data_IF_939831794642
#
_entry.id   IF_939831794642
#
_cell.length_a   1.000
_cell.length_b   1.000
_cell.length_c   1.000
_cell.angle_alpha   90.00
_cell.angle_beta   90.00
_cell.angle_gamma   90.00
#
_symmetry.space_group_name_H-M   'P 1'
#
loop_
_entity.id
_entity.type
_entity.pdbx_description
1 polymer ?
#
# COMPACT_ATOMS: atom_id res chain seq x y z
N UNK A 1 -11.07 43.78 -52.78
CA UNK A 1 -10.97 42.56 -53.16
C UNK A 1 -10.07 41.24 -52.22
N UNK A 2 -8.73 41.61 -51.44
CA UNK A 2 -7.87 41.11 -50.67
C UNK A 2 -8.40 41.19 -49.42
N UNK A 3 -8.67 42.11 -49.13
CA UNK A 3 -9.55 41.83 -47.59
C UNK A 3 -10.69 40.64 -47.54
N UNK A 4 -11.58 40.48 -48.49
CA UNK A 4 -12.19 39.46 -48.36
C UNK A 4 -12.30 38.05 -48.44
N UNK A 5 -10.67 38.01 -48.89
CA UNK A 5 -9.79 36.52 -48.93
C UNK A 5 -9.33 36.41 -47.39
N UNK A 6 -9.19 37.08 -46.98
CA UNK A 6 -8.47 37.37 -45.54
C UNK A 6 -9.46 36.86 -44.65
N UNK A 7 -10.44 37.54 -44.45
CA UNK A 7 -11.69 37.51 -43.81
C UNK A 7 -11.95 35.82 -43.87
N UNK A 8 -12.33 35.04 -45.03
CA UNK A 8 -12.97 33.82 -45.10
C UNK A 8 -11.68 32.64 -44.79
N UNK A 9 -9.72 33.22 -44.44
CA UNK A 9 -8.97 32.21 -44.15
C UNK A 9 -9.15 32.20 -42.67
N UNK A 10 -9.40 33.27 -41.84
CA UNK A 10 -9.71 33.13 -40.58
C UNK A 10 -11.24 32.49 -39.95
N UNK A 11 -11.96 32.26 -40.70
CA UNK A 11 -13.38 31.75 -40.60
C UNK A 11 -13.17 30.28 -40.42
N UNK A 12 -12.29 29.71 -41.52
CA UNK A 12 -12.42 28.18 -41.66
C UNK A 12 -10.98 27.73 -40.78
N UNK A 13 -11.51 27.28 -39.94
CA UNK A 13 -10.41 25.74 -38.79
C UNK A 13 -9.03 26.98 -38.31
N UNK A 14 -9.05 27.30 -37.31
CA UNK A 14 -7.64 27.60 -36.76
C UNK A 14 -6.84 26.47 -36.61
N UNK A 15 -5.99 25.51 -37.67
CA UNK A 15 -5.21 24.25 -38.08
C UNK A 15 -4.47 24.87 -39.04
N UNK A 16 -5.02 25.36 -40.42
CA UNK A 16 -4.20 26.26 -40.99
C UNK A 16 -2.83 27.26 -40.99
N UNK A 17 -1.98 27.39 -39.82
CA UNK A 17 -0.99 27.33 -40.34
C UNK A 17 -0.48 26.99 -41.20
N UNK A 18 0.04 27.38 -42.50
CA UNK A 18 0.88 27.26 -43.33
C UNK A 18 2.06 27.65 -43.18
N UNK A 19 3.02 27.55 -42.63
CA UNK A 19 4.29 28.42 -42.67
C UNK A 19 5.48 27.23 -43.16
N UNK A 20 6.25 27.64 -44.07
CA UNK A 20 7.21 27.02 -44.57
C UNK A 20 8.61 27.14 -44.02
N UNK A 21 8.44 27.34 -42.96
CA UNK A 21 9.88 27.81 -41.88
C UNK A 21 10.28 26.38 -41.22
N UNK A 22 10.76 25.74 -42.23
CA UNK A 22 11.27 24.46 -42.14
C UNK A 22 12.34 24.72 -40.42
N UNK A 23 12.22 24.60 -39.23
CA UNK A 23 12.62 24.27 -38.54
C UNK A 23 12.67 22.98 -38.29
N UNK A 24 13.82 22.34 -38.30
CA UNK A 24 14.16 21.10 -38.04
C UNK A 24 15.09 20.63 -36.74
N UNK A 25 14.34 19.89 -35.64
CA UNK A 25 15.28 19.17 -35.02
C UNK A 25 14.09 19.94 -33.90
N UNK A 26 12.67 20.52 -33.56
CA UNK A 26 11.74 21.17 -32.52
C UNK A 26 11.42 19.05 -32.28
N UNK A 27 11.75 19.13 -30.73
CA UNK A 27 10.99 18.01 -30.49
C UNK A 27 10.20 17.88 -29.18
N UNK A 28 8.85 17.71 -29.23
CA UNK A 28 7.91 17.75 -28.46
C UNK A 28 7.85 16.39 -27.69
N UNK A 29 8.05 16.19 -26.80
CA UNK A 29 7.90 14.96 -26.08
C UNK A 29 7.05 15.44 -24.64
N UNK A 30 6.04 14.25 -25.10
CA UNK A 30 4.91 13.96 -24.15
C UNK A 30 5.59 13.79 -22.76
N UNK A 31 5.08 14.15 -21.43
CA UNK A 31 5.75 13.66 -19.85
C UNK A 31 4.72 12.79 -19.86
N UNK A 32 5.60 11.70 -19.07
CA UNK A 32 4.34 10.45 -18.86
C UNK A 32 4.18 10.53 -17.40
N UNK A 33 3.06 9.39 -16.81
CA UNK A 33 2.59 9.85 -15.09
C UNK A 33 2.93 7.98 -15.09
N UNK A 34 4.23 7.35 -15.34
CA UNK A 34 4.83 5.95 -15.37
C UNK A 34 4.48 5.44 -13.65
N UNK A 35 3.78 5.15 -12.85
CA UNK A 35 4.29 4.25 -11.69
C UNK A 35 5.05 3.43 -11.47
N UNK A 36 6.07 3.26 -11.02
CA UNK A 36 6.91 1.62 -10.51
C UNK A 36 6.69 1.87 -9.04
N UNK A 37 6.58 0.13 -8.80
CA UNK A 37 6.95 0.37 -7.70
C UNK A 37 7.71 -1.00 -7.18
N UNK A 38 8.88 -0.89 -5.99
CA UNK A 38 9.46 -1.88 -5.66
C UNK A 38 9.00 -2.17 -4.10
N UNK A 39 9.32 -3.62 -3.47
CA UNK A 39 9.14 -3.37 -2.30
C UNK A 39 10.10 -4.27 -1.44
N UNK A 40 10.40 -4.06 -0.13
CA UNK A 40 11.69 -4.64 0.78
C UNK A 40 10.58 -5.02 1.65
N UNK A 41 10.80 -6.19 2.02
CA UNK A 41 10.03 -7.31 3.32
C UNK A 41 10.98 -7.70 4.16
N UNK A 42 10.02 -7.68 5.06
CA UNK A 42 11.00 -8.46 6.32
C UNK A 42 9.49 -9.26 6.70
N UNK A 43 10.08 -10.68 7.90
CA UNK A 43 8.82 -11.34 8.28
C UNK A 43 9.31 -11.85 9.27
N UNK A 44 8.62 -12.52 9.85
CA UNK A 44 8.85 -13.41 10.78
C UNK A 44 9.57 -14.97 9.55
N UNK A 45 11.06 -15.62 10.46
CA UNK A 45 11.36 -16.40 9.61
C UNK A 45 10.04 -17.92 9.52
N UNK A 46 9.48 -18.67 10.23
CA UNK A 46 8.69 -19.62 9.94
C UNK A 46 7.17 -19.01 8.83
N UNK A 47 6.97 -17.99 8.45
CA UNK A 47 5.69 -17.59 7.70
C UNK A 47 6.69 -17.14 6.43
N UNK A 48 7.45 -17.62 6.02
CA UNK A 48 8.02 -17.25 4.91
C UNK A 48 7.96 -18.62 3.89
N UNK A 49 7.28 -18.85 2.89
CA UNK A 49 7.29 -20.13 2.05
C UNK A 49 9.03 -20.43 1.89
N UNK A 50 8.95 -21.78 2.40
CA UNK A 50 10.23 -22.61 1.78
C UNK A 50 11.47 -21.95 2.66
N UNK A 51 11.17 -21.30 4.23
CA UNK A 51 12.32 -21.09 4.83
C UNK A 51 12.35 -22.27 5.72
N UNK A 52 13.67 -22.82 6.24
CA UNK A 52 13.84 -23.91 7.44
C UNK A 52 12.83 -23.84 8.35
N UNK A 53 12.09 -24.91 9.08
CA UNK A 53 11.15 -24.60 9.86
C UNK A 53 11.99 -25.25 11.41
N UNK A 54 13.80 -25.60 11.00
CA UNK A 54 14.47 -26.04 12.36
C UNK A 54 14.82 -25.06 12.88
N UNK A 55 14.76 -23.71 12.53
CA UNK A 55 15.21 -22.10 13.35
C UNK A 55 14.38 -21.36 13.66
N UNK A 56 13.47 -22.49 13.96
CA UNK A 56 12.18 -21.50 14.79
C UNK A 56 12.42 -20.57 16.16
N UNK A 57 13.07 -19.70 15.46
CA UNK A 57 13.43 -18.78 16.81
C UNK A 57 12.14 -17.69 17.02
N UNK A 58 11.27 -17.67 15.94
CA UNK A 58 10.76 -16.35 15.66
C UNK A 58 11.08 -14.75 15.06
N UNK A 59 12.24 -15.08 15.14
CA UNK A 59 13.54 -13.85 14.49
C UNK A 59 12.23 -13.56 13.08
N UNK A 60 12.82 -11.66 13.02
CA UNK A 60 12.47 -11.33 12.21
C UNK A 60 13.80 -10.67 11.44
N UNK A 61 13.44 -11.95 9.79
CA UNK A 61 14.29 -11.43 9.12
C UNK A 61 14.04 -11.30 7.06
N UNK A 62 14.81 -10.97 6.72
CA UNK A 62 14.27 -10.50 5.23
C UNK A 62 13.53 -11.81 4.76
N UNK A 63 12.21 -10.57 3.73
CA UNK A 63 11.33 -12.05 2.97
C UNK A 63 11.63 -11.36 1.64
N UNK A 64 12.85 -12.56 1.07
CA UNK A 64 12.49 -12.65 -0.46
C UNK A 64 11.37 -12.65 -1.26
N UNK A 65 10.49 -13.43 -0.51
CA UNK A 65 9.62 -13.79 -1.48
C UNK A 65 8.47 -12.94 -1.31
N UNK A 66 8.77 -11.76 -0.45
CA UNK A 66 7.84 -10.54 -1.20
C UNK A 66 8.42 -9.14 -1.23
N UNK A 67 9.68 -9.47 -1.55
CA UNK A 67 10.55 -8.14 -2.18
C UNK A 67 10.90 -8.78 -3.88
N UNK A 68 10.76 -7.08 -3.97
CA UNK A 68 10.81 -7.02 -5.72
C UNK A 68 11.98 -5.75 -6.43
N UNK A 69 12.40 -5.71 -6.97
CA UNK A 69 13.07 -4.23 -7.71
C UNK A 69 11.84 -3.52 -8.31
N UNK A 70 12.05 -2.10 -8.60
CA UNK A 70 11.27 -1.16 -9.18
C UNK A 70 10.97 -1.79 -10.66
N UNK A 71 9.64 -2.15 -10.52
CA UNK A 71 8.84 -2.63 -11.62
C UNK A 71 7.13 -2.09 -12.04
N UNK A 72 6.58 -2.44 -12.94
CA UNK A 72 5.18 -2.05 -13.12
C UNK A 72 4.76 -3.50 -12.32
N UNK A 73 3.60 -3.30 -11.50
CA UNK A 73 2.75 -3.70 -10.25
C UNK A 73 2.07 -4.71 -11.57
N UNK A 74 2.32 -6.19 -11.56
CA UNK A 74 1.56 -7.36 -12.24
C UNK A 74 0.96 -8.21 -11.74
N UNK A 75 1.96 -9.01 -10.84
CA UNK A 75 2.03 -10.53 -9.94
C UNK A 75 2.75 -10.44 -8.84
N UNK A 76 2.87 -9.43 -8.12
CA UNK A 76 3.70 -8.68 -7.16
C UNK A 76 2.80 -9.02 -5.94
N UNK A 77 3.03 -9.79 -4.62
CA UNK A 77 2.21 -9.98 -3.60
C UNK A 77 3.19 -9.33 -2.51
N UNK A 78 2.49 -8.23 -2.14
CA UNK A 78 2.75 -7.52 -0.62
C UNK A 78 2.94 -8.45 0.19
N UNK A 79 1.63 -9.36 0.12
CA UNK A 79 1.67 -10.52 0.99
C UNK A 79 1.62 -11.54 0.28
N UNK A 80 1.99 -13.01 1.46
CA UNK A 80 2.16 -14.76 0.69
C UNK A 80 2.64 -15.15 2.12
N UNK A 81 1.68 -14.84 2.86
CA UNK A 81 2.10 -15.68 4.50
C UNK A 81 1.07 -17.40 4.61
N UNK A 82 1.48 -18.30 5.16
CA UNK A 82 1.54 -19.54 5.69
C UNK A 82 1.51 -19.77 6.75
N UNK A 83 0.60 -20.45 7.45
CA UNK A 83 0.42 -20.36 9.07
C UNK A 83 0.45 -19.68 10.27
N UNK A 84 0.00 -18.40 10.06
CA UNK A 84 0.31 -17.43 10.53
C UNK A 84 -0.11 -18.22 11.87
N UNK A 85 0.26 -17.46 13.33
CA UNK A 85 0.14 -17.56 14.72
C UNK A 85 -0.07 -16.48 15.49
N UNK A 86 -1.15 -16.51 16.50
CA UNK A 86 -0.79 -15.21 17.35
C UNK A 86 0.46 -14.99 17.65
N UNK A 87 0.50 -13.23 17.70
CA UNK A 87 2.09 -12.49 17.51
C UNK A 87 3.13 -12.53 16.52
N UNK A 88 2.75 -13.32 15.26
CA UNK A 88 3.49 -13.18 13.59
C UNK A 88 3.29 -11.33 13.69
N UNK A 89 3.88 -11.62 12.76
CA UNK A 89 4.32 -9.86 12.07
C UNK A 89 4.84 -9.88 11.50
N UNK A 90 4.89 -9.31 10.80
CA UNK A 90 6.05 -8.74 9.21
C UNK A 90 5.78 -6.71 8.76
N UNK A 91 7.42 -6.55 8.31
CA UNK A 91 7.47 -5.40 7.94
C UNK A 91 7.42 -5.03 6.30
N UNK A 92 6.90 -4.32 5.67
CA UNK A 92 7.45 -3.35 4.64
C UNK A 92 8.17 -2.21 4.35
N UNK A 93 8.40 -1.86 3.36
CA UNK A 93 8.49 -0.67 3.01
C UNK A 93 8.25 -0.34 1.30
N UNK A 94 6.97 -0.48 0.86
CA UNK A 94 6.94 0.27 -0.55
C UNK A 94 7.46 1.63 -1.12
N UNK A 95 7.91 1.47 -2.12
CA UNK A 95 8.63 2.28 -2.51
C UNK A 95 8.14 2.92 -3.49
N UNK A 96 7.67 4.09 -3.86
CA UNK A 96 6.87 4.14 -4.91
C UNK A 96 7.19 5.48 -6.32
N UNK A 97 7.80 4.80 -7.03
CA UNK A 97 9.12 6.01 -7.97
C UNK A 97 7.69 6.62 -9.29
N UNK A 98 8.03 7.91 -9.02
CA UNK A 98 7.07 8.70 -9.93
C UNK A 98 7.23 9.28 -11.34
N UNK A 99 6.97 8.92 -12.34
CA UNK A 99 7.74 9.56 -13.56
C UNK A 99 8.11 10.84 -13.82
N UNK A 100 8.13 11.31 -14.98
CA UNK A 100 8.59 12.71 -15.54
C UNK A 100 7.44 13.77 -14.60
N UNK A 101 6.25 13.71 -14.77
CA UNK A 101 5.20 14.68 -14.25
C UNK A 101 5.37 15.29 -12.46
N UNK A 102 4.88 15.62 -11.91
CA UNK A 102 4.18 16.07 -10.74
C UNK A 102 2.75 15.29 -10.75
N UNK A 103 2.33 14.74 -9.46
CA UNK A 103 1.60 13.75 -9.52
C UNK A 103 0.17 13.95 -8.15
N UNK A 104 -0.71 13.55 -8.45
CA UNK A 104 -1.71 13.54 -7.04
C UNK A 104 -1.74 11.39 -6.82
N UNK A 105 -1.89 11.06 -6.29
CA UNK A 105 -1.76 9.98 -5.86
C UNK A 105 -2.99 9.30 -4.86
N UNK A 106 -3.57 8.09 -5.19
CA UNK A 106 -4.57 7.57 -4.12
C UNK A 106 -3.75 6.09 -4.08
N UNK A 107 -4.35 5.03 -3.25
CA UNK A 107 -4.41 4.00 -2.92
C UNK A 107 -5.68 2.90 -2.93
N UNK A 108 -5.68 1.91 -2.83
CA UNK A 108 -7.22 1.24 -2.59
C UNK A 108 -6.51 0.11 -1.81
N UNK A 109 -7.52 -0.63 -1.29
CA UNK A 109 -6.96 -2.16 -0.41
C UNK A 109 -8.75 -2.72 -1.07
N UNK A 110 -8.47 -4.01 -0.36
CA UNK A 110 -10.01 -4.81 -0.65
C UNK A 110 -9.42 -6.00 0.28
N UNK A 111 -10.30 -7.00 0.33
CA UNK A 111 -10.28 -8.30 0.63
C UNK A 111 -11.57 -8.97 -0.53
N UNK A 112 -10.91 -9.96 -0.88
CA UNK A 112 -11.37 -11.12 -2.20
C UNK A 112 -12.14 -11.71 -1.54
N UNK A 113 -11.24 -12.51 -0.58
CA UNK A 113 -11.51 -14.14 0.16
C UNK A 113 -11.49 -13.76 1.04
N UNK A 114 -12.43 -14.41 2.42
CA UNK A 114 -12.41 -14.29 3.62
C UNK A 114 -13.44 -15.41 4.12
N UNK A 115 -12.42 -16.43 4.07
CA UNK A 115 -13.31 -17.92 3.85
C UNK A 115 -12.39 -18.75 5.35
N UNK A 116 -13.66 -19.37 6.00
CA UNK A 116 -13.43 -20.51 7.09
C UNK A 116 -13.08 -21.70 6.34
N UNK A 117 -11.85 -21.83 6.42
CA UNK A 117 -11.79 -23.63 5.42
C UNK A 117 -12.37 -24.38 5.79
N UNK A 118 -11.74 -24.74 7.50
CA UNK A 118 -12.53 -25.68 8.39
C UNK A 118 -12.20 -25.70 9.48
N UNK A 119 -13.03 -26.54 10.34
CA UNK A 119 -13.61 -26.46 11.52
C UNK A 119 -12.86 -27.40 12.55
N UNK A 120 -11.69 -26.82 12.97
CA UNK A 120 -11.32 -28.02 14.21
C UNK A 120 -11.68 -27.87 15.30
N UNK A 121 -11.44 -28.90 16.25
CA UNK A 121 -11.89 -29.13 17.45
C UNK A 121 -11.50 -27.63 18.34
N UNK A 122 -10.26 -27.14 18.55
CA UNK A 122 -9.86 -25.98 18.86
C UNK A 122 -11.07 -24.72 18.79
N UNK A 123 -10.90 -24.29 17.68
CA UNK A 123 -12.08 -23.74 16.67
C UNK A 123 -13.13 -23.50 17.16
N UNK A 124 -13.72 -25.27 17.23
CA UNK A 124 -15.07 -24.92 17.26
C UNK A 124 -15.33 -25.03 19.28
N UNK A 125 -14.42 -24.85 19.91
CA UNK A 125 -14.63 -25.20 21.17
C UNK A 125 -14.75 -24.19 21.92
N UNK A 126 -15.45 -24.65 22.95
CA UNK A 126 -15.83 -23.20 24.55
C UNK A 126 -14.69 -22.70 24.71
N UNK A 127 -13.17 -23.20 24.60
CA UNK A 127 -12.18 -22.32 25.25
C UNK A 127 -11.78 -21.47 24.28
N UNK A 128 -11.84 -19.96 23.71
CA UNK A 128 -11.38 -19.48 22.94
C UNK A 128 -11.40 -19.73 21.31
N UNK A 129 -12.59 -20.52 21.12
CA UNK A 129 -13.28 -20.75 19.92
C UNK A 129 -14.72 -20.07 19.60
N UNK A 130 -15.35 -20.70 18.17
CA UNK A 130 -16.67 -20.34 17.77
C UNK A 130 -17.72 -20.82 18.94
N UNK A 131 -18.02 -21.79 19.59
CA UNK A 131 -18.71 -22.10 20.25
C UNK A 131 -19.39 -23.26 19.73
N UNK A 132 -18.90 -24.06 18.28
CA UNK A 132 -19.87 -24.46 18.08
C UNK A 132 -20.64 -23.79 16.94
N UNK A 133 -20.12 -22.95 16.71
CA UNK A 133 -20.63 -22.01 15.46
C UNK A 133 -20.21 -22.22 13.93
N UNK A 134 -18.61 -22.75 13.87
CA UNK A 134 -18.07 -23.26 12.73
C UNK A 134 -18.54 -24.72 12.50
N UNK A 135 -18.93 -25.37 11.07
CA UNK A 135 -19.06 -26.29 10.34
C UNK A 135 -18.01 -27.24 9.80
N UNK A 136 -17.64 -28.12 10.11
CA UNK A 136 -16.54 -28.80 9.36
C UNK A 136 -16.57 -29.26 8.07
N UNK A 137 -15.49 -28.76 7.24
CA UNK A 137 -16.00 -29.35 5.65
C UNK A 137 -16.96 -28.46 5.10
N UNK A 138 -17.24 -27.19 6.03
CA UNK A 138 -17.71 -26.42 5.04
C UNK A 138 -16.92 -24.86 5.00
N UNK A 139 -16.62 -24.54 3.73
CA UNK A 139 -15.76 -23.53 3.43
C UNK A 139 -16.98 -22.59 3.02
N UNK A 140 -17.16 -21.47 4.18
CA UNK A 140 -17.86 -20.56 4.26
C UNK A 140 -17.09 -19.43 3.78
N UNK A 141 -17.46 -18.57 2.30
CA UNK A 141 -17.18 -17.80 1.61
C UNK A 141 -17.15 -16.61 2.06
N UNK A 142 -17.74 -16.58 3.39
CA UNK A 142 -17.36 -15.40 3.89
C UNK A 142 -17.75 -15.75 5.66
N UNK A 143 -16.89 -15.20 6.69
CA UNK A 143 -16.97 -15.37 8.14
C UNK A 143 -15.98 -15.70 8.56
N UNK A 144 -14.64 -15.85 8.33
CA UNK A 144 -12.95 -16.05 8.90
C UNK A 144 -13.09 -14.57 9.62
N UNK A 145 -12.55 -15.55 10.98
CA UNK A 145 -12.22 -14.27 11.42
C UNK A 145 -10.76 -13.65 11.96
N UNK A 146 -10.05 -14.47 10.50
CA UNK A 146 -8.52 -13.84 10.44
C UNK A 146 -8.34 -12.72 9.91
N UNK A 147 -9.34 -11.89 9.07
CA UNK A 147 -9.33 -10.63 8.74
C UNK A 147 -9.44 -9.58 10.08
N UNK A 148 -10.53 -9.71 10.91
CA UNK A 148 -10.93 -9.04 11.86
C UNK A 148 -9.01 -9.03 13.44
N UNK A 149 -8.74 -10.12 13.21
CA UNK A 149 -7.48 -10.57 14.11
C UNK A 149 -6.28 -10.35 13.28
N UNK A 150 -6.01 -9.31 12.30
CA UNK A 150 -4.96 -9.35 11.47
C UNK A 150 -4.56 -8.04 11.43
N UNK A 151 -4.24 -7.11 12.48
CA UNK A 151 -3.93 -5.83 12.48
C UNK A 151 -2.69 -4.97 11.39
N UNK A 152 -2.91 -3.94 10.88
CA UNK A 152 -2.34 -3.56 10.09
C UNK A 152 -2.22 -1.66 10.08
N UNK A 153 -0.56 -1.29 10.11
CA UNK A 153 -0.41 0.15 10.17
C UNK A 153 0.28 0.54 8.53
N UNK A 154 -0.09 1.49 8.59
CA UNK A 154 1.11 2.08 7.23
C UNK A 154 0.79 3.42 7.54
N UNK A 155 2.25 3.96 7.64
CA UNK A 155 2.87 5.12 7.83
C UNK A 155 3.42 5.84 6.15
N UNK A 156 3.90 7.07 6.43
CA UNK A 156 4.70 8.15 5.54
C UNK A 156 6.69 7.40 6.31
N UNK A 157 6.90 6.82 5.41
CA UNK A 157 8.45 6.42 5.92
C UNK A 157 9.73 6.96 5.33
N UNK A 158 10.72 6.91 5.92
CA UNK A 158 12.17 7.75 5.07
C UNK A 158 12.62 6.94 4.40
N UNK A 159 12.40 5.54 4.21
CA UNK A 159 12.78 4.59 3.41
C UNK A 159 13.44 3.38 4.00
N UNK A 160 13.66 3.53 5.42
CA UNK A 160 14.39 2.42 5.76
C UNK A 160 13.49 1.00 6.92
N UNK A 161 12.59 1.70 6.00
CA UNK A 161 11.13 0.37 6.78
C UNK A 161 11.51 0.41 8.37
N UNK A 162 11.39 1.01 9.22
CA UNK A 162 11.47 1.38 10.84
C UNK A 162 10.60 2.73 11.46
N UNK A 163 9.31 2.88 11.99
CA UNK A 163 8.19 3.74 12.09
C UNK A 163 9.10 4.65 13.48
N UNK A 164 9.39 5.54 13.25
CA UNK A 164 10.32 6.40 14.17
C UNK A 164 8.96 7.60 13.96
N UNK A 165 8.42 7.47 15.30
CA UNK A 165 7.16 8.88 15.38
C UNK A 165 7.97 10.00 16.43
N UNK A 166 8.94 9.72 17.18
CA UNK A 166 9.31 10.67 18.26
C UNK A 166 10.03 11.74 17.42
N UNK A 167 10.09 12.97 17.58
CA UNK A 167 11.03 13.97 17.22
C UNK A 167 12.56 13.67 17.57
N UNK A 168 13.59 13.58 16.49
CA UNK A 168 15.11 13.84 16.85
C UNK A 168 15.54 14.92 16.60
N UNK A 169 17.21 14.79 16.54
CA UNK A 169 17.91 16.32 15.89
C UNK A 169 17.22 16.63 14.46
N UNK A 170 17.52 15.63 13.41
CA UNK A 170 17.17 15.54 12.44
C UNK A 170 16.02 14.66 11.75
N UNK A 171 15.73 14.59 10.63
CA UNK A 171 14.09 14.30 9.63
C UNK A 171 12.98 14.66 10.98
N UNK A 172 12.03 14.14 10.04
CA UNK A 172 10.92 14.38 10.32
C UNK A 172 9.99 13.58 11.25
N UNK A 173 9.65 13.50 12.51
CA UNK A 173 8.42 12.43 12.81
C UNK A 173 7.55 12.16 11.81
N UNK A 174 7.93 10.46 11.88
CA UNK A 174 6.86 9.86 10.92
C UNK A 174 5.52 9.29 11.71
N UNK A 175 4.35 9.61 10.61
CA UNK A 175 2.78 9.47 10.98
C UNK A 175 2.15 8.72 10.45
N UNK A 176 1.16 7.55 11.15
CA UNK A 176 0.31 6.77 10.74
C UNK A 176 -0.54 7.44 9.93
N UNK A 177 -1.10 7.10 8.58
CA UNK A 177 -2.30 7.62 8.18
C UNK A 177 -3.27 6.58 8.04
N UNK A 178 -2.77 5.48 7.90
CA UNK A 178 -3.91 4.38 8.25
C UNK A 178 -3.89 3.11 9.51
N UNK A 179 -4.43 3.12 10.27
CA UNK A 179 -4.05 2.00 10.95
C UNK A 179 -5.72 1.13 11.42
N UNK A 180 -5.89 -0.05 11.52
CA UNK A 180 -6.90 -1.25 11.62
C UNK A 180 -6.81 -2.52 11.20
N UNK A 181 -8.18 -3.21 11.23
CA UNK A 181 -7.41 -4.44 11.37
C UNK A 181 -7.64 -4.41 9.98
N UNK A 182 -7.61 -6.08 8.88
CA UNK A 182 -7.73 -5.97 7.35
C UNK A 182 -9.30 -5.50 7.14
N UNK A 183 -10.20 -5.86 7.88
CA UNK A 183 -11.55 -5.71 7.66
C UNK A 183 -11.78 -4.02 7.48
N UNK A 184 -11.34 -3.32 8.66
CA UNK A 184 -11.19 -2.07 8.66
C UNK A 184 -10.40 -1.25 7.45
N UNK A 185 -9.48 -1.53 6.66
CA UNK A 185 -8.85 -1.47 5.70
C UNK A 185 -9.72 -1.72 4.34
N UNK A 186 -10.76 -3.00 4.24
CA UNK A 186 -11.51 -3.22 3.14
C UNK A 186 -12.62 -2.07 3.30
N UNK A 187 -12.76 -1.47 4.65
CA UNK A 187 -13.88 -0.67 4.39
C UNK A 187 -13.48 0.57 4.36
N UNK A 188 -12.02 1.38 4.85
CA UNK A 188 -11.60 2.31 4.17
C UNK A 188 -12.10 2.88 2.68
N UNK A 189 -11.90 2.09 1.93
CA UNK A 189 -11.80 2.64 0.39
C UNK A 189 -11.32 2.96 -0.45
N UNK A 190 -11.42 4.29 -0.81
CA UNK A 190 -9.98 5.15 -1.27
C UNK A 190 -9.73 5.83 -0.34
N UNK A 191 -8.17 6.06 -0.49
CA UNK A 191 -7.00 6.60 0.60
C UNK A 191 -6.24 7.32 -0.28
N UNK A 192 -6.17 9.18 0.21
CA UNK A 192 -5.57 9.95 -0.35
C UNK A 192 -4.30 9.70 -0.06
N UNK A 193 -3.16 9.28 -0.82
CA UNK A 193 -1.50 9.40 -0.69
C UNK A 193 -0.87 11.00 -1.03
N UNK A 194 -1.65 11.95 -2.35
CA UNK A 194 -1.67 13.08 -2.17
C UNK A 194 -2.81 13.31 -3.21
N UNK A 195 -3.56 15.09 -2.75
CA UNK A 195 -4.38 15.37 -2.93
C UNK A 195 -4.51 16.90 -2.63
N UNK A 196 -5.28 17.87 -3.73
CA UNK A 196 -4.60 19.41 -3.39
C UNK A 196 -5.58 19.79 -1.77
N UNK A 197 -6.52 18.82 -1.66
CA UNK A 197 -7.00 19.35 -0.23
C UNK A 197 -7.98 18.18 0.44
N UNK A 198 -7.91 18.22 1.89
CA UNK A 198 -8.03 17.08 2.44
C UNK A 198 -7.34 16.70 3.25
N UNK A 199 -7.21 15.34 4.06
CA UNK A 199 -6.27 14.89 4.92
C UNK A 199 -5.53 13.82 3.19
N UNK A 200 -4.27 14.02 3.53
CA UNK A 200 -3.26 12.92 2.18
C UNK A 200 -2.07 12.38 3.05
N UNK A 201 -1.66 11.35 3.10
CA UNK A 201 -0.83 10.62 3.91
C UNK A 201 0.67 11.61 3.57
N UNK A 202 1.01 12.06 2.61
CA UNK A 202 2.33 12.68 1.83
C UNK A 202 1.72 14.86 2.19
N UNK A 203 0.56 15.03 1.89
CA UNK A 203 0.04 16.29 2.18
C UNK A 203 -0.85 16.44 1.11
N UNK A 204 -1.03 18.07 0.91
CA UNK A 204 -1.63 18.47 -0.28
C UNK A 204 -0.55 18.96 -1.26
N UNK A 205 0.34 19.04 -1.64
CA UNK A 205 1.55 19.27 -2.45
C UNK A 205 1.46 17.75 -3.85
N UNK A 206 1.52 17.73 -4.67
CA UNK A 206 1.89 17.19 -5.53
C UNK A 206 3.17 16.45 -5.17
N UNK A 207 3.31 15.33 -5.66
CA UNK A 207 4.60 14.56 -5.16
C UNK A 207 5.29 14.87 -6.93
N UNK A 208 6.13 14.97 -6.49
CA UNK A 208 7.07 16.01 -7.63
C UNK A 208 7.85 15.12 -8.57
N UNK A 209 7.64 14.98 -9.39
CA UNK A 209 8.58 14.09 -10.86
C UNK A 209 9.66 13.28 -10.26
N UNK A 210 10.00 12.48 -11.08
CA UNK A 210 11.33 11.63 -10.96
C UNK A 210 11.87 11.93 -9.27
N UNK A 211 10.69 11.29 -8.36
CA UNK A 211 11.05 11.20 -6.89
C UNK A 211 10.61 10.14 -6.19
N UNK A 212 11.00 9.39 -5.39
CA UNK A 212 10.27 8.32 -4.51
C UNK A 212 9.63 8.96 -3.26
N UNK A 213 8.45 7.97 -2.89
CA UNK A 213 8.12 8.30 -1.72
C UNK A 213 7.83 6.91 -0.92
N UNK A 214 7.82 6.57 0.65
CA UNK A 214 8.08 5.39 1.22
C UNK A 214 6.65 5.39 1.73
N UNK A 215 6.33 4.34 1.87
CA UNK A 215 5.49 3.60 2.76
C UNK A 215 5.30 2.77 3.61
N UNK A 216 5.75 2.81 4.08
CA UNK A 216 6.17 1.80 5.65
C UNK A 216 4.74 1.20 5.71
N UNK A 217 4.59 0.08 5.97
CA UNK A 217 3.38 -0.88 6.26
C UNK A 217 3.72 -1.85 7.26
N UNK A 218 3.21 -2.32 8.39
CA UNK A 218 3.49 -3.62 9.11
C UNK A 218 1.98 -4.01 9.27
N UNK A 219 1.86 -5.43 9.63
CA UNK A 219 1.22 -6.50 9.85
C UNK A 219 1.41 -7.09 11.17
N UNK A 220 0.26 -7.09 11.86
CA UNK A 220 0.47 -8.12 13.22
C UNK A 220 -0.53 -9.16 13.33
N UNK A 221 -0.46 -10.41 13.72
CA UNK A 221 -1.84 -11.18 14.10
C UNK A 221 -2.13 -11.19 15.42
N UNK A 222 -2.67 -10.38 15.78
CA UNK A 222 -3.14 -9.77 16.97
C UNK A 222 -3.37 -7.95 17.32
N UNK A 223 -3.08 -7.65 18.50
CA UNK A 223 -2.83 -6.53 18.43
C UNK A 223 -1.71 -5.68 18.87
N UNK A 224 -1.51 -4.67 17.45
CA UNK A 224 -0.39 -3.87 17.39
C UNK A 224 -0.21 -2.79 18.03
N UNK A 225 0.81 -2.43 18.80
CA UNK A 225 1.20 -0.83 19.51
C UNK A 225 2.31 -0.05 19.07
N UNK A 226 2.08 1.07 18.58
CA UNK A 226 3.15 1.85 17.86
C UNK A 226 3.82 2.24 19.28
N UNK A 227 5.39 2.30 19.01
CA UNK A 227 6.61 2.37 19.38
C UNK A 227 6.45 3.67 19.72
N UNK A 228 7.52 4.13 20.66
CA UNK A 228 8.38 5.65 20.41
C UNK A 228 9.88 5.70 19.73
N UNK A 229 10.28 5.16 18.92
CA UNK A 229 11.75 5.77 18.46
C UNK A 229 11.54 7.00 18.16
N UNK A 230 13.13 7.19 18.37
CA UNK A 230 13.31 8.72 17.92
C UNK A 230 13.70 8.63 16.34
N UNK A 231 13.24 9.75 14.60
CA UNK A 231 13.66 9.67 14.37
C UNK A 231 15.19 10.08 14.02
N UNK A 232 15.99 9.58 12.94
CA UNK A 232 17.61 9.55 13.42
C UNK A 232 17.18 10.55 11.77
N UNK A 233 17.22 10.82 10.64
CA UNK A 233 16.81 11.50 10.01
C UNK A 233 17.65 10.39 8.54
N UNK A 234 17.89 9.11 9.02
CA UNK A 234 18.62 8.53 8.07
C UNK A 234 17.69 7.29 7.44
N UNK A 235 17.82 6.87 6.23
CA UNK A 235 17.11 6.30 5.31
C UNK A 235 18.11 4.64 5.33
N UNK A 236 19.20 4.46 6.21
CA UNK A 236 19.65 3.51 6.11
C UNK A 236 19.87 2.23 7.31
N UNK A 237 18.57 2.02 7.73
CA UNK A 237 18.17 1.75 8.82
C UNK A 237 17.79 0.17 8.38
N UNK A 238 17.32 -0.56 9.17
CA UNK A 238 16.81 -1.63 9.03
C UNK A 238 15.79 -2.06 10.39
N UNK A 239 14.62 -2.75 10.12
CA UNK A 239 13.89 -3.40 11.37
C UNK A 239 14.81 -4.32 11.97
N UNK A 240 15.85 -5.36 11.49
CA UNK A 240 16.44 -5.98 12.23
C UNK A 240 17.59 -5.29 12.85
N UNK A 241 18.10 -4.16 12.83
CA UNK A 241 18.98 -3.23 13.36
C UNK A 241 18.47 -2.37 14.32
N UNK A 242 17.13 -1.57 14.21
CA UNK A 242 16.40 -0.99 14.49
C UNK A 242 15.38 -1.18 15.41
N UNK A 243 14.55 -2.21 15.00
CA UNK A 243 13.10 -2.59 15.36
C UNK A 243 12.44 -2.26 14.55
N UNK A 244 11.09 -2.49 14.60
CA UNK A 244 10.29 -2.01 13.64
C UNK A 244 9.57 -0.95 14.10
N UNK A 245 9.46 -0.28 15.27
CA UNK A 245 8.96 0.90 15.75
C UNK A 245 7.79 0.12 16.20
N UNK A 246 7.46 -0.85 16.66
CA UNK A 246 5.84 -1.43 16.85
C UNK A 246 6.48 -2.48 18.14
N UNK A 247 5.07 -2.75 18.62
CA UNK A 247 4.97 -4.05 19.10
C UNK A 247 4.01 -4.75 18.81
N UNK A 248 3.64 -6.59 18.13
CA UNK A 248 2.32 -7.28 18.49
C UNK A 248 2.32 -8.09 19.45
N UNK A 249 0.76 -7.97 20.39
CA UNK A 249 0.79 -8.74 21.06
C UNK A 249 0.01 -9.90 20.17
N UNK A 250 -0.09 -11.49 20.58
CA UNK A 250 -0.76 -12.38 19.75
C UNK A 250 -1.99 -12.99 21.11
N UNK A 251 -2.21 -12.56 22.16
CA UNK A 251 -2.73 -13.04 23.27
C UNK A 251 -4.23 -12.89 23.26
N UNK A 252 -4.25 -11.57 22.23
CA UNK A 252 -5.78 -11.36 21.96
C UNK A 252 -6.38 -12.04 20.60
N UNK A 253 -5.45 -12.81 20.37
CA UNK A 253 -6.25 -13.22 19.29
C UNK A 253 -6.47 -15.05 19.39
N UNK A 254 -7.67 -15.32 19.47
CA UNK A 254 -8.11 -16.70 19.74
C UNK A 254 -8.23 -17.82 18.19
N UNK A 255 -8.86 -18.86 19.02
CA UNK A 255 -8.99 -20.25 18.57
C UNK A 255 -9.69 -20.06 17.14
N UNK A 256 -10.51 -18.97 17.02
CA UNK A 256 -11.57 -19.13 15.79
C UNK A 256 -11.45 -18.56 14.31
N UNK A 257 -9.64 -18.10 14.36
CA UNK A 257 -9.02 -17.53 13.06
C UNK A 257 -8.12 -18.73 13.21
N UNK A 258 -8.45 -20.23 13.26
CA UNK A 258 -7.49 -20.98 13.16
C UNK A 258 -8.06 -21.72 11.55
N UNK A 259 -7.30 -22.22 10.89
CA UNK A 259 -7.48 -22.57 9.50
C UNK A 259 -8.42 -21.07 8.52
N UNK A 260 -8.69 -20.35 8.54
CA UNK A 260 -9.04 -19.13 8.34
C UNK A 260 -8.20 -18.98 7.25
N UNK A 261 -8.56 -18.59 6.22
CA UNK A 261 -7.54 -17.64 4.86
C UNK A 261 -8.42 -16.43 4.76
N UNK A 262 -7.48 -15.27 4.06
CA UNK A 262 -7.74 -14.25 3.79
C UNK A 262 -7.09 -13.77 2.81
N UNK A 263 -7.89 -13.44 1.38
CA UNK A 263 -7.05 -12.67 0.40
C UNK A 263 -6.91 -11.20 -0.24
N UNK A 264 -6.43 -10.64 -0.31
CA UNK A 264 -6.77 -9.18 -0.51
C UNK A 264 -6.03 -8.31 -1.94
N UNK A 265 -6.51 -7.63 -2.08
CA UNK A 265 -5.79 -6.97 -3.33
C UNK A 265 -5.06 -5.44 -3.30
N UNK A 266 -4.13 -4.81 -3.40
CA UNK A 266 -3.66 -3.25 -3.24
C UNK A 266 -3.31 -2.92 -4.78
N UNK A 267 -4.34 -1.51 -4.40
CA UNK A 267 -4.09 -0.80 -6.29
C UNK A 267 -3.27 0.44 -5.51
N UNK A 268 -2.29 1.27 -6.59
CA UNK A 268 -2.43 2.43 -6.50
C UNK A 268 -2.52 2.98 -7.65
N UNK A 269 -2.73 4.37 -7.65
CA UNK A 269 -2.90 5.35 -8.69
C UNK A 269 -2.33 6.76 -8.91
N UNK A 270 -1.92 7.36 -9.88
CA UNK A 270 -1.40 8.28 -9.74
C UNK A 270 -1.54 9.05 -11.03
N UNK A 271 -2.22 10.44 -10.77
CA UNK A 271 -2.37 11.32 -12.00
C UNK A 271 -1.99 12.30 -12.04
N UNK A 272 -1.53 13.03 -13.40
CA UNK A 272 -1.21 14.69 -13.36
C UNK A 272 -1.06 15.52 -12.69
N UNK A 273 -0.75 16.32 -11.75
CA UNK A 273 -1.10 17.57 -10.65
C UNK A 273 -1.73 18.96 -11.85
N UNK A 274 -0.84 18.75 -12.79
CA UNK A 274 -0.88 20.04 -13.72
C UNK A 274 -2.49 20.14 -14.21
N UNK A 275 -3.12 21.50 -14.04
CA UNK A 275 -4.46 21.63 -14.26
C UNK A 275 -5.76 21.19 -13.89
N UNK A 276 -5.42 20.49 -12.81
CA UNK A 276 -5.88 19.26 -11.70
C UNK A 276 -6.03 19.59 -10.60
N UNK A 277 -5.84 20.91 -10.01
CA UNK A 277 -6.14 21.80 -8.93
C UNK A 277 -6.87 20.95 -7.96
N UNK A 278 -8.49 20.61 -8.08
CA UNK A 278 -9.70 20.14 -7.58
C UNK A 278 -9.32 18.49 -7.46
N UNK A 279 -8.80 17.83 -7.79
CA UNK A 279 -8.74 16.11 -7.91
C UNK A 279 -8.72 16.12 -6.19
N UNK A 280 -9.65 14.82 -6.21
CA UNK A 280 -9.72 14.29 -5.00
C UNK A 280 -9.74 12.58 -5.35
N UNK A 281 -9.09 12.08 -4.26
CA UNK A 281 -9.02 10.48 -4.50
C UNK A 281 -10.60 9.86 -4.00
N UNK A 282 -11.19 10.37 -2.88
CA UNK A 282 -12.91 10.15 -3.19
C UNK A 282 -13.74 9.83 -4.49
N UNK A 283 -13.68 11.30 -5.44
CA UNK A 283 -14.23 11.39 -6.27
C UNK A 283 -13.91 11.25 -7.59
N UNK A 284 -12.82 11.06 -7.90
CA UNK A 284 -11.59 11.07 -9.29
C UNK A 284 -11.23 9.73 -9.28
N UNK A 285 -10.90 9.03 -8.36
CA UNK A 285 -10.81 7.95 -8.58
C UNK A 285 -11.21 6.75 -8.20
N UNK A 286 -11.76 5.52 -9.48
CA UNK A 286 -12.14 4.27 -8.81
C UNK A 286 -11.22 3.31 -8.87
N UNK A 287 -11.24 2.29 -8.25
CA UNK A 287 -10.62 1.22 -8.34
C UNK A 287 -10.72 0.32 -9.40
N UNK A 288 -9.81 -0.33 -10.42
CA UNK A 288 -10.15 -1.11 -11.44
C UNK A 288 -11.24 -2.19 -10.83
N UNK A 289 -11.37 -2.75 -9.88
CA UNK A 289 -12.27 -3.86 -9.83
C UNK A 289 -13.41 -3.32 -9.07
N UNK A 290 -13.58 -2.03 -8.93
CA UNK A 290 -15.06 -1.43 -8.76
C UNK A 290 -15.75 -0.99 -9.78
N UNK A 291 -15.11 -1.32 -11.24
CA UNK A 291 -15.18 -0.46 -12.89
C UNK A 291 -16.08 -1.45 -13.11
N UNK A 292 -17.10 -2.82 -12.40
CA UNK A 292 -17.88 -3.87 -13.07
C UNK A 292 -19.16 -2.90 -13.24
#
# INVERSE_FOLDING_TARGET
MIVFVGALAAGATGAFFNDTETSTGNTFAAGDIDLQIDNTSYAIDFNIPGFDLDDATGALVANPANSWTQANLTNQKFFDFTDVKPGDYGEDTISIHVGSNDAWMCAAARVTIDSDEDCTEPENGAIGGENGACVPGVDAATGGELDSNLQFAFWVDDGDNVFEPVAGQTGTPETIFLQGSLADMNAAGQIALAQPAGAAAFGNNPVPGNTTVYIGKMWCAGTMTPGALVQDGLNTGSPLTLGTGFTCNGATMNNSAQTDKVVGDMEFYATQSRNNSTFSCAQNYTPTWAIN
#
